data_IF_299052868676
#
_entry.id   IF_299052868676
#
_cell.length_a   1.000
_cell.length_b   1.000
_cell.length_c   1.000
_cell.angle_alpha   90.00
_cell.angle_beta   90.00
_cell.angle_gamma   90.00
#
_symmetry.space_group_name_H-M   'P 1'
#
loop_
_entity.id
_entity.type
_entity.pdbx_description
1 polymer ?
#
# COMPACT_ATOMS: atom_id res chain seq x y z
N UNK A 1 8.07 3.49 -11.74
CA UNK A 1 8.52 3.28 -10.21
C UNK A 1 8.92 4.35 -9.70
N UNK A 2 8.54 4.34 -8.13
CA UNK A 2 8.83 6.17 -7.48
C UNK A 2 10.14 6.44 -7.74
N UNK A 3 10.44 7.32 -8.52
CA UNK A 3 11.94 8.13 -7.99
C UNK A 3 11.85 8.64 -6.82
N UNK A 4 13.24 9.21 -6.37
CA UNK A 4 13.09 9.92 -4.90
C UNK A 4 12.75 11.69 -5.10
N UNK A 5 12.59 11.70 -6.43
CA UNK A 5 11.77 13.14 -6.74
C UNK A 5 10.30 12.98 -6.51
N UNK A 6 9.52 11.71 -6.30
CA UNK A 6 8.43 11.70 -5.84
C UNK A 6 8.09 11.47 -4.69
N UNK A 7 8.72 11.89 -3.64
CA UNK A 7 8.48 12.00 -2.50
C UNK A 7 9.43 13.05 -1.62
N UNK A 8 8.46 13.83 -1.19
CA UNK A 8 8.24 15.08 -0.14
C UNK A 8 8.42 14.84 1.15
N UNK A 9 9.04 15.35 1.61
CA UNK A 9 9.55 16.29 2.98
C UNK A 9 8.71 17.22 3.32
N UNK A 10 7.84 16.94 4.19
CA UNK A 10 6.71 17.98 5.04
C UNK A 10 7.43 17.89 6.33
N UNK A 11 6.93 19.35 6.98
CA UNK A 11 7.09 19.44 8.17
C UNK A 11 6.88 18.58 9.43
N UNK A 12 5.71 17.70 8.69
CA UNK A 12 5.27 16.49 9.71
C UNK A 12 4.77 15.37 8.94
N UNK A 13 5.75 14.53 8.50
CA UNK A 13 5.35 13.54 7.52
C UNK A 13 6.50 13.59 5.94
N UNK A 14 5.52 12.26 5.37
CA UNK A 14 6.04 12.23 4.05
C UNK A 14 4.58 12.64 2.63
N UNK A 15 5.03 13.04 2.07
CA UNK A 15 4.25 13.37 0.87
C UNK A 15 4.32 12.23 0.04
N UNK A 16 3.55 11.19 -1.25
CA UNK A 16 4.08 11.06 -2.17
C UNK A 16 3.39 11.19 -3.41
N UNK A 17 3.77 11.90 -4.54
CA UNK A 17 3.61 12.81 -5.49
C UNK A 17 3.87 11.87 -6.60
N UNK A 18 2.87 11.49 -7.76
CA UNK A 18 2.86 11.54 -8.91
C UNK A 18 1.86 11.97 -10.03
N UNK A 19 2.76 12.17 -11.10
CA UNK A 19 2.50 13.33 -11.93
C UNK A 19 1.46 12.71 -12.94
N UNK A 20 0.48 13.16 -13.84
CA UNK A 20 -0.51 12.39 -14.92
C UNK A 20 0.62 11.49 -15.91
N UNK A 21 1.32 11.63 -15.94
CA UNK A 21 2.33 11.14 -17.19
C UNK A 21 2.71 9.46 -16.03
N UNK A 22 3.00 9.53 -14.65
CA UNK A 22 3.99 8.87 -13.73
C UNK A 22 2.70 7.26 -13.59
N UNK A 23 1.21 7.71 -13.59
CA UNK A 23 0.40 7.18 -13.80
C UNK A 23 -0.46 6.24 -14.94
N UNK A 24 -0.99 5.09 -14.43
CA UNK A 24 -2.06 4.44 -15.57
C UNK A 24 -3.09 4.57 -16.09
N UNK A 25 -3.75 6.01 -15.15
CA UNK A 25 -4.86 6.44 -15.34
C UNK A 25 -4.56 8.03 -16.30
N UNK A 26 -3.83 8.53 -16.26
CA UNK A 26 -3.26 9.73 -16.14
C UNK A 26 -4.12 11.06 -15.70
N UNK A 27 -3.90 10.60 -14.19
CA UNK A 27 -4.39 11.32 -13.61
C UNK A 27 -3.44 11.20 -12.25
N UNK A 28 -3.34 12.77 -11.25
CA UNK A 28 -2.21 12.99 -10.71
C UNK A 28 -2.41 12.63 -9.29
N UNK A 29 -1.48 12.07 -8.62
CA UNK A 29 -1.81 11.03 -7.38
C UNK A 29 -0.85 11.94 -6.60
N UNK A 30 -1.52 12.03 -5.30
CA UNK A 30 -0.74 12.48 -3.78
C UNK A 30 -1.16 11.83 -3.18
N UNK A 31 -0.82 11.53 -1.80
CA UNK A 31 -1.27 10.25 -0.47
C UNK A 31 0.00 10.76 0.35
N UNK A 32 -0.58 11.44 1.09
CA UNK A 32 0.23 11.59 2.69
C UNK A 32 0.25 10.07 3.48
N UNK A 33 1.54 9.68 3.88
CA UNK A 33 2.42 8.39 4.49
C UNK A 33 2.19 9.00 5.46
N UNK A 34 1.42 7.20 6.36
CA UNK A 34 0.79 7.07 7.65
C UNK A 34 2.44 7.44 8.66
N UNK A 35 2.07 8.05 9.81
CA UNK A 35 2.87 8.75 11.00
C UNK A 35 3.94 8.17 11.36
N UNK A 36 3.34 6.36 11.78
CA UNK A 36 3.86 5.30 11.36
C UNK A 36 5.27 4.79 10.66
N UNK A 37 5.29 5.29 9.85
CA UNK A 37 6.41 5.19 8.47
C UNK A 37 7.04 6.41 8.39
N UNK A 38 7.38 7.68 9.10
CA UNK A 38 7.79 8.61 9.08
C UNK A 38 9.80 8.08 9.63
N UNK A 39 9.31 7.48 11.36
CA UNK A 39 11.14 7.03 11.47
C UNK A 39 11.42 6.15 10.69
N UNK A 40 10.94 4.99 10.34
CA UNK A 40 11.51 4.10 9.52
C UNK A 40 11.97 4.34 8.35
N UNK A 41 11.04 5.79 7.23
CA UNK A 41 11.88 5.80 5.81
C UNK A 41 12.51 6.84 6.45
N UNK A 42 13.06 7.55 7.58
CA UNK A 42 14.01 8.72 7.46
C UNK A 42 15.23 8.28 7.95
N UNK A 43 15.67 6.93 8.51
CA UNK A 43 16.38 6.02 8.79
C UNK A 43 17.19 5.52 7.68
N UNK A 44 16.31 5.08 6.90
CA UNK A 44 16.36 4.04 5.65
C UNK A 44 17.04 5.91 4.56
N UNK A 45 16.01 6.25 4.51
CA UNK A 45 17.10 7.52 3.33
C UNK A 45 18.09 8.08 3.77
N UNK A 46 18.36 8.33 5.26
CA UNK A 46 20.08 8.84 5.83
C UNK A 46 20.73 8.09 6.07
N UNK A 47 20.62 6.99 6.52
CA UNK A 47 21.26 5.68 7.09
C UNK A 47 21.79 4.62 5.57
N UNK A 48 20.11 3.69 6.11
CA UNK A 48 20.61 3.01 5.10
C UNK A 48 20.83 3.05 3.19
N UNK A 49 20.30 3.68 2.89
CA UNK A 49 20.17 3.89 1.53
C UNK A 49 21.47 4.68 0.85
N UNK A 50 22.08 5.40 1.41
CA UNK A 50 23.25 6.07 1.40
C UNK A 50 24.40 4.47 1.46
N UNK A 51 24.31 3.84 2.64
CA UNK A 51 24.73 2.65 3.10
C UNK A 51 24.85 1.99 1.57
N UNK A 52 24.03 1.26 1.18
CA UNK A 52 23.67 0.49 -0.02
C UNK A 52 23.84 0.79 -1.13
N UNK A 53 24.14 2.35 -1.58
CA UNK A 53 24.36 2.93 -2.69
C UNK A 53 26.11 2.84 -2.63
N UNK A 54 26.74 3.13 -1.70
CA UNK A 54 28.05 2.96 -1.26
C UNK A 54 28.84 1.89 -1.11
N UNK A 55 28.09 0.85 -1.17
CA UNK A 55 28.87 -0.23 -1.20
C UNK A 55 29.49 -0.75 -2.32
N UNK A 56 30.56 -1.39 -2.65
CA UNK A 56 31.35 -2.37 -3.36
C UNK A 56 30.97 -2.99 -4.42
N UNK A 57 30.17 -2.76 -5.83
CA UNK A 57 29.28 -3.79 -6.44
C UNK A 57 29.16 -3.28 -7.62
N UNK A 58 28.71 -4.26 -8.44
CA UNK A 58 28.51 -3.76 -10.26
C UNK A 58 27.34 -3.51 -10.20
N UNK A 59 26.57 -1.83 -10.22
CA UNK A 59 25.36 -1.82 -10.13
C UNK A 59 24.76 -2.66 -11.47
N UNK A 60 23.54 -2.95 -11.58
CA UNK A 60 22.99 -3.73 -12.50
C UNK A 60 22.09 -2.69 -13.48
N UNK A 61 21.66 -1.79 -12.28
CA UNK A 61 21.06 -0.75 -12.48
C UNK A 61 20.96 0.34 -11.83
N UNK A 62 21.33 1.87 -12.20
CA UNK A 62 21.81 3.15 -11.73
C UNK A 62 20.28 3.45 -10.15
N UNK A 63 21.37 3.39 -9.66
CA UNK A 63 20.80 3.61 -8.18
C UNK A 63 20.17 5.23 -7.93
N UNK A 64 21.06 5.88 -8.45
CA UNK A 64 20.91 7.39 -8.37
C UNK A 64 19.48 7.89 -7.98
N UNK A 65 18.54 7.91 -8.63
CA UNK A 65 16.86 8.42 -8.51
C UNK A 65 16.30 7.24 -7.79
N UNK A 66 16.56 5.93 -7.82
CA UNK A 66 15.45 5.24 -7.14
C UNK A 66 15.48 5.18 -5.87
N UNK A 67 13.89 4.93 -5.66
CA UNK A 67 14.18 5.21 -3.76
C UNK A 67 14.21 3.68 -3.43
N UNK A 68 14.10 2.99 -3.84
CA UNK A 68 14.28 1.35 -3.16
C UNK A 68 15.51 0.90 -3.95
N UNK A 69 16.27 0.52 -3.16
CA UNK A 69 17.86 -0.04 -3.15
C UNK A 69 18.27 -1.56 -3.07
N UNK A 70 18.69 -1.95 -3.72
CA UNK A 70 19.08 -3.65 -3.56
C UNK A 70 20.08 -3.65 -2.36
N UNK A 71 20.81 -4.71 -2.27
CA UNK A 71 21.69 -5.34 -1.06
C UNK A 71 23.10 -5.23 -2.37
N UNK A 72 22.83 -5.09 -3.06
CA UNK A 72 24.29 -4.98 -4.27
C UNK A 72 24.09 -3.50 -4.25
N UNK A 73 23.42 -2.79 -4.30
CA UNK A 73 23.35 -1.34 -4.76
C UNK A 73 22.53 -0.52 -5.75
N UNK A 74 22.55 -1.42 -6.43
CA UNK A 74 21.63 -0.76 -7.46
C UNK A 74 20.36 -1.02 -7.19
N UNK A 75 19.49 -0.12 -7.68
CA UNK A 75 17.95 0.07 -7.84
C UNK A 75 16.95 -1.19 -7.76
N UNK A 76 16.50 -0.85 -7.42
CA UNK A 76 14.99 -2.46 -7.35
C UNK A 76 14.12 -1.80 -8.32
N UNK A 77 14.36 -2.93 -9.46
CA UNK A 77 13.19 -3.18 -10.40
C UNK A 77 12.25 -3.59 -9.54
N UNK A 78 10.74 -3.68 -10.74
CA UNK A 78 9.13 -3.50 -10.16
C UNK A 78 9.04 -5.15 -9.45
N UNK A 79 9.53 -5.97 -10.35
CA UNK A 79 9.92 -7.84 -10.02
C UNK A 79 10.56 -7.70 -8.79
N UNK A 80 11.00 -6.62 -8.43
CA UNK A 80 12.05 -7.03 -7.34
C UNK A 80 12.31 -6.73 -5.94
N UNK A 81 10.69 -5.89 -6.27
CA UNK A 81 9.76 -5.50 -5.22
C UNK A 81 8.92 -5.98 -5.12
N UNK A 82 8.05 -6.75 -5.89
CA UNK A 82 6.76 -7.20 -5.84
C UNK A 82 7.73 -9.21 -5.14
N UNK A 83 8.56 -9.28 -5.36
CA UNK A 83 9.25 -10.24 -5.19
C UNK A 83 9.54 -10.29 -3.41
N UNK A 84 9.60 -9.26 -3.03
CA UNK A 84 9.86 -8.78 -1.81
C UNK A 84 9.03 -8.79 -0.72
N UNK A 85 7.71 -8.19 -1.26
CA UNK A 85 6.30 -8.05 -1.27
C UNK A 85 5.90 -9.46 -0.63
N UNK A 86 6.06 -10.37 -1.55
CA UNK A 86 5.36 -11.72 -1.70
C UNK A 86 6.44 -12.43 -0.47
N UNK A 87 7.51 -12.15 -0.34
CA UNK A 87 8.55 -13.50 0.27
C UNK A 87 8.30 -12.47 1.59
N UNK A 88 8.23 -11.74 2.25
CA UNK A 88 7.53 -10.99 3.17
C UNK A 88 6.47 -11.60 3.95
N UNK A 89 5.32 -11.23 3.14
CA UNK A 89 4.02 -11.58 3.22
C UNK A 89 3.86 -12.99 3.96
N UNK A 90 4.51 -13.63 2.79
CA UNK A 90 4.35 -15.19 3.39
C UNK A 90 5.46 -15.85 4.81
N UNK A 91 6.50 -14.75 4.98
CA UNK A 91 7.10 -14.88 6.23
C UNK A 91 5.79 -14.46 7.35
N UNK A 92 5.56 -13.44 6.92
CA UNK A 92 4.76 -13.13 8.38
C UNK A 92 3.01 -13.22 8.41
N UNK A 93 2.65 -13.79 7.52
CA UNK A 93 1.30 -14.26 7.25
C UNK A 93 1.36 -15.46 6.85
N UNK A 94 1.90 -16.91 6.74
CA UNK A 94 2.29 -18.27 6.15
C UNK A 94 1.29 -17.89 4.65
N UNK A 95 1.25 -17.05 3.97
CA UNK A 95 0.36 -16.93 2.51
C UNK A 95 1.38 -15.42 1.57
N UNK A 96 1.46 -15.76 0.54
CA UNK A 96 2.27 -15.09 -0.13
C UNK A 96 1.07 -14.15 -0.44
N UNK A 97 0.95 -12.50 -0.49
CA UNK A 97 0.17 -11.80 -0.89
C UNK A 97 0.73 -10.91 -2.02
N UNK A 98 0.04 -10.32 -3.04
CA UNK A 98 0.25 -9.39 -3.88
C UNK A 98 -0.14 -7.79 -3.63
N UNK A 99 0.73 -7.33 -4.41
CA UNK A 99 0.18 -5.50 -4.24
C UNK A 99 -1.26 -5.14 -4.31
N UNK A 100 -1.79 -6.20 -5.15
CA UNK A 100 -2.92 -5.71 -5.62
C UNK A 100 -4.29 -6.55 -4.27
N UNK A 101 -3.46 -7.44 -3.67
CA UNK A 101 -3.95 -8.06 -2.60
C UNK A 101 -4.39 -7.12 -1.52
N UNK A 102 -3.35 -6.08 -1.27
CA UNK A 102 -3.20 -4.93 0.03
C UNK A 102 -4.21 -4.19 -0.81
N UNK A 103 -4.51 -3.87 -1.78
CA UNK A 103 -5.44 -3.01 -2.44
C UNK A 103 -6.43 -3.52 -2.29
N UNK A 104 -6.95 -4.43 -2.57
CA UNK A 104 -8.52 -5.56 -1.91
C UNK A 104 -8.95 -4.98 -0.71
N UNK A 105 -7.65 -5.67 0.22
CA UNK A 105 -7.45 -5.31 1.93
C UNK A 105 -8.27 -4.27 2.52
N UNK A 106 -7.44 -3.67 1.58
CA UNK A 106 -7.76 -1.50 1.93
C UNK A 106 -8.80 -1.27 1.49
N UNK A 107 -9.88 -1.68 0.67
CA UNK A 107 -10.79 -1.33 0.06
C UNK A 107 -11.77 -2.21 0.96
N UNK A 108 -11.68 -3.31 1.34
CA UNK A 108 -12.53 -4.00 2.30
C UNK A 108 -12.80 -3.57 3.48
N UNK A 109 -11.83 -3.22 4.37
CA UNK A 109 -11.34 -2.18 5.63
C UNK A 109 -12.22 -1.46 5.42
N UNK A 110 -12.17 -0.53 4.36
CA UNK A 110 -12.58 1.09 4.90
C UNK A 110 -13.88 0.62 4.26
N UNK A 111 -14.29 -0.20 3.53
CA UNK A 111 -16.31 -0.33 3.14
C UNK A 111 -16.88 -1.34 4.30
N UNK A 112 -16.20 -1.74 5.24
CA UNK A 112 -16.30 -2.45 6.79
C UNK A 112 -16.45 -1.38 7.88
N UNK A 113 -15.77 -0.76 7.85
CA UNK A 113 -15.26 0.09 8.68
C UNK A 113 -16.13 1.63 8.86
N UNK A 114 -16.24 1.99 7.60
CA UNK A 114 -17.15 2.95 7.14
C UNK A 114 -17.84 3.41 6.06
N UNK A 115 -19.10 2.19 5.89
CA UNK A 115 -19.72 2.49 4.56
C UNK A 115 -20.05 3.88 4.11
N UNK A 116 -20.10 4.69 4.63
CA UNK A 116 -21.02 6.00 4.13
C UNK A 116 -19.89 6.88 3.45
N UNK A 117 -18.78 6.36 4.06
CA UNK A 117 -17.38 7.15 2.84
C UNK A 117 -16.65 5.96 2.37
N UNK A 118 -17.44 4.25 1.70
CA UNK A 118 -16.78 4.02 0.98
C UNK A 118 -16.87 4.41 -0.52
N UNK A 119 -17.05 5.49 -1.07
CA UNK A 119 -16.95 6.13 -1.85
C UNK A 119 -15.95 7.28 -1.99
N UNK A 120 -15.28 7.55 -0.71
CA UNK A 120 -13.90 7.84 -0.56
C UNK A 120 -12.86 6.87 -0.80
N UNK A 121 -13.23 5.33 -0.42
CA UNK A 121 -12.13 4.64 -0.75
C UNK A 121 -11.92 4.34 -2.36
N UNK A 122 -12.51 4.33 -2.86
CA UNK A 122 -12.79 4.08 -4.43
C UNK A 122 -11.74 5.79 -5.27
N UNK A 123 -11.62 6.74 -4.74
CA UNK A 123 -11.13 7.81 -5.16
C UNK A 123 -9.35 7.46 -4.38
N UNK A 124 -9.03 7.04 -3.52
CA UNK A 124 -7.99 6.49 -2.66
C UNK A 124 -7.22 5.56 -3.25
N UNK A 125 -7.79 4.65 -3.66
CA UNK A 125 -7.88 3.34 -4.70
C UNK A 125 -7.10 3.54 -6.21
N UNK A 126 -7.44 4.74 -6.64
CA UNK A 126 -7.40 5.38 -7.94
C UNK A 126 -8.38 4.37 -8.80
N UNK A 127 -9.91 4.11 -8.39
CA UNK A 127 -10.71 3.06 -8.61
C UNK A 127 -11.49 4.02 -10.08
N UNK A 128 -11.20 3.56 -11.47
CA UNK A 128 -11.72 4.52 -12.42
C UNK A 128 -13.07 4.36 -12.34
N UNK A 129 -14.09 3.52 -11.64
CA UNK A 129 -15.28 3.49 -11.80
C UNK A 129 -16.01 3.22 -9.84
N UNK A 130 -16.73 3.11 -9.99
CA UNK A 130 -17.80 2.81 -8.79
C UNK A 130 -18.12 1.42 -8.38
N UNK A 131 -18.29 0.75 -9.83
CA UNK A 131 -18.76 -0.80 -9.98
C UNK A 131 -17.39 -1.50 -8.86
N UNK A 132 -16.30 -1.50 -9.19
CA UNK A 132 -15.20 -2.28 -8.52
C UNK A 132 -15.41 -2.04 -6.55
N UNK A 133 -15.74 -0.86 -6.29
CA UNK A 133 -15.81 -0.60 -5.20
C UNK A 133 -17.29 -1.07 -4.52
N UNK A 134 -18.23 -0.86 -5.46
CA UNK A 134 -19.65 -1.76 -4.99
C UNK A 134 -19.51 -3.28 -4.35
N UNK A 135 -18.62 -3.92 -5.10
CA UNK A 135 -18.46 -5.20 -4.92
C UNK A 135 -17.91 -5.18 -3.37
N UNK A 136 -17.01 -4.30 -3.02
CA UNK A 136 -16.29 -4.59 -1.63
C UNK A 136 -17.50 -3.53 -0.50
N UNK A 137 -18.30 -2.86 -0.94
CA UNK A 137 -19.46 -2.57 -0.07
C UNK A 137 -20.72 -3.54 0.14
N UNK A 138 -20.86 -4.26 -0.95
CA UNK A 138 -22.28 -5.49 -0.85
C UNK A 138 -21.10 -6.35 -0.24
N UNK A 139 -19.94 -6.69 -0.19
CA UNK A 139 -19.67 -7.99 0.78
C UNK A 139 -19.51 -7.95 1.98
N UNK A 140 -18.90 -6.41 2.54
CA UNK A 140 -19.22 -5.77 3.88
C UNK A 140 -20.62 -5.67 4.09
N UNK A 141 -21.56 -5.27 3.81
CA UNK A 141 -22.75 -5.14 4.22
C UNK A 141 -23.22 -6.80 4.43
N UNK A 142 -23.27 -7.54 3.40
CA UNK A 142 -22.94 -9.10 3.56
C UNK A 142 -22.38 -9.75 5.45
N UNK A 143 -21.36 -9.32 5.47
CA UNK A 143 -20.14 -9.72 6.51
C UNK A 143 -21.20 -9.25 8.07
N UNK A 144 -21.69 -7.78 7.71
CA UNK A 144 -22.01 -7.29 8.67
C UNK A 144 -23.89 -7.66 9.00
N UNK A 145 -24.49 -8.81 8.22
CA UNK A 145 -25.66 -9.06 8.44
C UNK A 145 -25.44 -10.31 8.99
N UNK A 146 -24.43 -11.11 7.98
CA UNK A 146 -24.15 -12.25 8.86
C UNK A 146 -23.93 -11.93 10.13
N UNK A 147 -23.00 -11.09 11.06
CA UNK A 147 -22.66 -11.23 12.36
C UNK A 147 -23.74 -10.76 13.01
N UNK A 148 -24.46 -9.85 12.83
CA UNK A 148 -25.98 -9.44 13.04
C UNK A 148 -26.74 -10.57 13.65
N UNK A 149 -27.33 -11.41 12.60
CA UNK A 149 -27.98 -12.55 12.17
C UNK A 149 -27.14 -13.87 13.27
N UNK A 150 -25.99 -13.70 13.54
CA UNK A 150 -25.40 -14.73 14.42
C UNK A 150 -25.56 -14.26 15.69
N UNK A 151 -25.25 -13.30 16.21
CA UNK A 151 -25.18 -12.66 17.46
C UNK A 151 -27.00 -12.82 18.19
N UNK A 152 -27.98 -12.52 17.09
CA UNK A 152 -29.32 -12.35 17.33
C UNK A 152 -29.64 -14.21 17.83
N UNK A 153 -29.10 -15.21 16.49
CA UNK A 153 -29.43 -16.36 17.19
C UNK A 153 -28.38 -16.92 18.55
N UNK A 154 -27.60 -16.36 18.87
CA UNK A 154 -26.54 -16.65 20.30
C UNK A 154 -27.71 -16.15 21.50
N UNK A 155 -27.77 -15.05 21.21
CA UNK A 155 -28.84 -14.73 22.38
C UNK A 155 -30.42 -15.26 22.36
N UNK A 156 -30.74 -16.05 21.45
CA UNK A 156 -31.98 -16.32 21.80
C UNK A 156 -32.20 -18.18 22.15
N UNK A 157 -30.41 -18.71 22.13
CA UNK A 157 -30.27 -19.82 22.53
C UNK A 157 -29.49 -20.13 23.90
N UNK A 158 -29.53 -18.81 24.58
CA UNK A 158 -28.85 -18.73 25.92
C UNK A 158 -29.59 -17.90 26.83
N UNK A 159 -30.97 -17.70 26.37
CA UNK A 159 -32.47 -17.24 26.69
C UNK A 159 -33.19 -17.94 27.03
#
# INVERSE_FOLDING_TARGET
MGSNENLVRLNRGWLVIYDETETKTHEPHEALLPEILNDPLQIYLSVHRPYLINREGRWTTDPKNALWISKDGSAMTEMAIYDRVRTRTKAAFGKSMSLHNFRHAAATTIAIADPKHARIAAALLGHKTFSTTEKYYQQAQMLEAHREYVATISKRRNG
#
